data_IF_396999273261
#
_entry.id   IF_396999273261
#
_cell.length_a   1.000
_cell.length_b   1.000
_cell.length_c   1.000
_cell.angle_alpha   90.00
_cell.angle_beta   90.00
_cell.angle_gamma   90.00
#
_symmetry.space_group_name_H-M   'P 1'
#
loop_
_entity.id
_entity.type
_entity.pdbx_description
1 polymer ?
#
# COMPACT_ATOMS: atom_id res chain seq x y z
N UNK A 1 -15.78 -8.48 2.15
CA UNK A 1 -16.45 -7.70 0.66
C UNK A 1 -16.41 -6.61 0.57
N UNK A 2 -15.34 -5.77 0.45
CA UNK A 2 -15.38 -4.48 0.76
C UNK A 2 -15.55 -3.75 -0.56
N UNK A 3 -16.67 -2.93 -0.53
CA UNK A 3 -17.08 -2.17 -1.96
C UNK A 3 -16.56 -1.04 -1.79
N UNK A 4 -15.85 -0.53 -2.58
CA UNK A 4 -14.95 0.81 -2.56
C UNK A 4 -15.81 1.58 -4.15
N UNK A 5 -16.65 2.06 -3.40
CA UNK A 5 -16.99 2.98 -4.66
C UNK A 5 -16.13 3.75 -5.28
N UNK A 6 -16.00 4.66 -6.19
CA UNK A 6 -15.03 5.58 -6.97
C UNK A 6 -14.98 6.63 -6.07
N UNK A 7 -13.91 7.01 -5.62
CA UNK A 7 -13.64 8.51 -4.74
C UNK A 7 -13.85 9.61 -6.11
N UNK A 8 -14.74 10.28 -5.76
CA UNK A 8 -15.38 11.56 -6.41
C UNK A 8 -14.31 12.30 -6.32
N UNK A 9 -13.31 12.07 -7.64
CA UNK A 9 -12.52 13.41 -8.38
C UNK A 9 -12.22 13.11 -9.55
N UNK A 10 -12.70 14.00 -10.45
CA UNK A 10 -12.24 14.80 -11.92
C UNK A 10 -13.05 14.11 -12.98
N UNK A 11 -13.76 14.81 -13.32
CA UNK A 11 -13.68 16.20 -14.54
C UNK A 11 -13.36 15.22 -16.04
N UNK A 12 -13.25 13.59 -16.08
CA UNK A 12 -13.58 13.41 -17.76
C UNK A 12 -14.28 12.14 -17.84
N UNK A 13 -15.21 10.99 -17.12
CA UNK A 13 -16.21 10.40 -17.46
C UNK A 13 -17.09 10.30 -18.80
N UNK A 14 -16.24 9.84 -20.43
CA UNK A 14 -17.32 9.20 -20.91
C UNK A 14 -18.02 8.66 -21.14
N UNK A 15 -17.84 7.65 -20.13
CA UNK A 15 -18.81 6.56 -19.88
C UNK A 15 -20.25 6.75 -19.27
N UNK A 16 -21.58 6.23 -20.10
CA UNK A 16 -22.91 6.47 -19.70
C UNK A 16 -23.42 5.99 -19.12
N UNK A 17 -22.50 5.47 -18.05
CA UNK A 17 -23.44 4.19 -17.10
C UNK A 17 -23.27 4.48 -15.88
N UNK A 18 -24.24 3.82 -14.62
CA UNK A 18 -24.65 3.98 -13.41
C UNK A 18 -23.56 4.56 -12.36
N UNK A 19 -22.30 4.06 -12.73
CA UNK A 19 -21.61 4.04 -11.95
C UNK A 19 -20.55 4.78 -11.46
N UNK A 20 -20.74 6.10 -12.07
CA UNK A 20 -19.39 6.73 -12.52
C UNK A 20 -19.89 8.24 -11.33
N UNK A 21 -20.72 7.64 -10.58
CA UNK A 21 -21.47 8.94 -9.48
C UNK A 21 -21.84 10.56 -10.38
N UNK A 22 -21.91 10.94 -11.90
CA UNK A 22 -22.67 11.70 -12.55
C UNK A 22 -24.37 11.33 -12.95
N UNK A 23 -24.33 10.48 -12.70
CA UNK A 23 -25.57 9.72 -12.43
C UNK A 23 -26.48 10.00 -11.12
N UNK A 24 -27.11 11.22 -10.77
CA UNK A 24 -27.85 11.03 -9.19
C UNK A 24 -28.95 10.41 -9.46
N UNK A 25 -29.02 9.28 -10.21
CA UNK A 25 -30.04 8.35 -10.35
C UNK A 25 -29.55 6.81 -10.97
N UNK A 26 -30.05 5.91 -10.01
CA UNK A 26 -29.65 4.60 -10.59
C UNK A 26 -30.99 4.54 -11.28
N UNK A 27 -30.67 4.59 -13.15
CA UNK A 27 -31.62 4.58 -13.38
C UNK A 27 -32.49 3.40 -13.95
N UNK A 28 -33.50 3.26 -13.26
CA UNK A 28 -34.37 1.47 -13.64
C UNK A 28 -34.83 1.43 -11.26
N UNK A 29 -34.19 1.79 -10.61
CA UNK A 29 -34.47 1.56 -9.03
C UNK A 29 -35.89 1.84 -8.95
N UNK A 30 -36.73 0.24 -8.86
CA UNK A 30 -38.13 0.36 -8.85
C UNK A 30 -38.54 0.59 -7.38
N UNK A 31 -38.07 0.51 -6.61
CA UNK A 31 -38.66 0.20 -5.07
C UNK A 31 -37.72 -0.67 -4.83
N UNK A 32 -37.73 -0.89 -3.25
CA UNK A 32 -37.22 -2.40 -2.85
C UNK A 32 -36.36 -1.77 -0.78
N UNK A 33 -35.94 -2.81 -0.33
CA UNK A 33 -35.35 -2.83 0.98
C UNK A 33 -33.65 -1.71 0.63
N UNK A 34 -33.32 -1.28 1.80
CA UNK A 34 -31.78 -0.75 1.54
C UNK A 34 -30.83 -1.97 0.90
N UNK A 35 -31.42 -3.42 0.88
CA UNK A 35 -30.29 -4.56 1.01
C UNK A 35 -30.57 -5.05 -0.45
N UNK A 36 -31.90 -4.27 -1.07
CA UNK A 36 -32.63 -5.01 -2.70
C UNK A 36 -31.54 -3.50 -3.21
N UNK A 37 -31.54 -2.66 -3.03
CA UNK A 37 -30.71 -1.27 -3.32
C UNK A 37 -29.09 -1.61 -3.60
N UNK A 38 -28.52 -1.88 -2.14
CA UNK A 38 -26.92 -2.49 -2.08
C UNK A 38 -26.82 -3.80 -2.89
N UNK A 39 -27.79 -4.70 -3.53
CA UNK A 39 -27.62 -5.66 -4.34
C UNK A 39 -27.51 -5.29 -5.50
N UNK A 40 -28.46 -4.20 -6.24
CA UNK A 40 -28.34 -3.35 -7.78
C UNK A 40 -26.79 -2.58 -7.30
N UNK A 41 -26.99 -2.24 -6.35
CA UNK A 41 -25.13 -1.38 -6.66
C UNK A 41 -23.89 -2.49 -6.77
N UNK A 42 -24.26 -3.38 -6.13
CA UNK A 42 -23.53 -5.11 -6.22
C UNK A 42 -23.22 -5.25 -7.92
N UNK A 43 -24.34 -5.75 -8.41
CA UNK A 43 -24.84 -6.60 -9.81
C UNK A 43 -24.78 -4.98 -11.02
N UNK A 44 -24.88 -4.13 -10.68
CA UNK A 44 -24.79 -2.80 -12.04
C UNK A 44 -23.09 -2.46 -11.57
N UNK A 45 -22.40 -2.62 -10.66
CA UNK A 45 -21.01 -1.88 -10.00
C UNK A 45 -20.10 -2.69 -9.89
N UNK A 46 -20.64 -4.11 -9.25
CA UNK A 46 -19.80 -4.88 -9.01
C UNK A 46 -19.11 -5.85 -10.28
N UNK A 47 -19.78 -5.52 -11.14
CA UNK A 47 -19.12 -6.32 -12.66
C UNK A 47 -18.46 -5.40 -13.53
N UNK A 48 -17.89 -4.22 -13.18
CA UNK A 48 -16.99 -3.13 -13.58
C UNK A 48 -15.35 -3.70 -13.34
N UNK A 49 -14.94 -5.07 -12.43
CA UNK A 49 -13.74 -5.44 -12.75
C UNK A 49 -13.67 -6.59 -13.30
N UNK A 50 -14.64 -6.67 -14.38
CA UNK A 50 -14.33 -8.01 -15.07
C UNK A 50 -13.45 -7.34 -16.85
N UNK A 51 -12.98 -6.14 -16.64
CA UNK A 51 -12.23 -5.94 -17.50
C UNK A 51 -11.55 -4.39 -17.23
N UNK A 52 -11.57 -3.91 -16.16
CA UNK A 52 -10.57 -3.04 -15.95
C UNK A 52 -9.43 -3.64 -16.49
N UNK A 53 -9.36 -2.31 -16.66
CA UNK A 53 -7.37 -2.11 -17.89
C UNK A 53 -6.67 -0.92 -16.68
N UNK A 54 -7.50 -1.08 -15.62
CA UNK A 54 -6.47 0.25 -14.42
C UNK A 54 -7.47 0.36 -13.20
N UNK A 55 -7.25 -0.19 -12.24
CA UNK A 55 -8.61 -0.29 -11.57
C UNK A 55 -8.48 0.29 -10.28
N UNK A 56 -6.90 0.76 -10.00
CA UNK A 56 -7.09 1.96 -9.25
C UNK A 56 -6.98 3.48 -9.64
N UNK A 57 -7.01 3.85 -11.01
CA UNK A 57 -7.35 4.68 -11.99
C UNK A 57 -6.41 5.94 -11.74
N UNK A 58 -4.54 5.25 -11.60
CA UNK A 58 -3.84 6.02 -11.05
C UNK A 58 -2.93 6.56 -12.45
N UNK A 59 -3.79 5.90 -13.85
CA UNK A 59 -3.06 6.10 -15.30
C UNK A 59 -2.10 5.21 -15.76
N UNK A 60 -1.68 3.87 -14.59
CA UNK A 60 -1.11 2.92 -15.60
C UNK A 60 -1.78 1.74 -15.97
N UNK A 61 -1.88 0.88 -16.31
CA UNK A 61 -2.31 -0.08 -16.53
C UNK A 61 -2.29 -1.28 -16.16
N UNK A 62 -3.00 -2.17 -15.08
CA UNK A 62 -3.19 -3.27 -14.25
C UNK A 62 -1.81 -4.46 -14.54
N UNK A 63 -1.40 -4.28 -16.01
CA UNK A 63 -0.66 -5.42 -16.44
C UNK A 63 0.73 -4.48 -16.63
N UNK A 64 0.59 -3.44 -16.29
CA UNK A 64 1.91 -2.67 -16.02
C UNK A 64 2.52 -2.00 -14.97
N UNK A 65 1.34 -1.92 -13.66
CA UNK A 65 1.41 -1.42 -12.20
C UNK A 65 1.68 -2.10 -11.46
N UNK A 66 2.62 -1.87 -10.88
CA UNK A 66 3.18 -2.36 -9.55
C UNK A 66 2.40 -2.24 -8.27
N UNK A 67 1.43 -1.72 -8.06
CA UNK A 67 -0.06 -1.66 -7.42
C UNK A 67 -1.15 -1.75 -7.81
N UNK A 68 -1.50 -2.46 -8.56
CA UNK A 68 -3.40 -2.82 -9.43
C UNK A 68 -4.41 -2.57 -8.35
N UNK A 69 -4.00 -2.17 -7.05
CA UNK A 69 -5.22 -1.81 -6.84
C UNK A 69 -5.45 -0.79 -5.52
N UNK A 70 -4.28 0.24 -5.91
CA UNK A 70 -3.66 1.12 -4.59
C UNK A 70 -3.12 2.34 -5.89
N UNK A 71 -3.86 3.32 -5.82
CA UNK A 71 -3.65 4.66 -6.47
C UNK A 71 -2.14 5.06 -6.43
N UNK A 72 -1.13 4.83 -7.23
CA UNK A 72 0.00 5.43 -7.07
C UNK A 72 0.80 5.71 -8.44
N UNK A 73 0.74 6.63 -8.68
CA UNK A 73 1.13 7.14 -10.35
C UNK A 73 2.26 7.44 -10.83
N UNK A 74 2.82 7.78 -9.51
CA UNK A 74 4.81 8.05 -9.48
C UNK A 74 5.29 6.67 -10.08
N UNK A 75 4.57 5.58 -9.33
CA UNK A 75 5.31 3.97 -9.59
C UNK A 75 6.24 3.87 -9.51
N UNK A 76 6.44 4.77 -8.30
CA UNK A 76 7.57 4.26 -7.01
C UNK A 76 8.00 3.32 -6.73
N UNK A 77 9.22 2.41 -6.59
CA UNK A 77 9.69 1.49 -6.57
C UNK A 77 11.03 1.50 -6.04
N UNK A 78 11.12 1.82 -4.92
CA UNK A 78 12.32 2.35 -3.99
C UNK A 78 13.37 1.33 -3.70
N UNK A 79 13.11 0.12 -3.78
CA UNK A 79 13.83 -1.04 -4.03
C UNK A 79 13.86 -1.83 -5.33
N UNK A 80 13.33 -1.99 -5.91
CA UNK A 80 13.65 -2.21 -7.72
C UNK A 80 12.98 -4.19 -7.03
N UNK A 81 11.98 -4.46 -7.01
CA UNK A 81 11.43 -5.73 -6.36
C UNK A 81 10.37 -5.79 -7.41
N UNK A 82 9.59 -5.06 -7.67
CA UNK A 82 8.56 -4.82 -8.87
C UNK A 82 7.31 -4.44 -8.00
N UNK A 83 6.81 -4.40 -6.81
CA UNK A 83 5.93 -4.09 -5.85
C UNK A 83 6.42 -2.11 -5.69
N UNK A 84 5.05 -1.51 -5.88
CA UNK A 84 4.98 -0.14 -5.97
C UNK A 84 5.31 0.30 -4.52
N UNK A 85 6.11 0.96 -3.55
CA UNK A 85 6.36 1.60 -2.21
C UNK A 85 4.75 1.78 -1.70
N UNK A 86 3.71 2.13 -2.52
CA UNK A 86 2.30 1.74 -2.14
C UNK A 86 1.19 1.11 -1.33
N UNK A 87 1.98 -0.20 -1.76
CA UNK A 87 1.09 -1.26 -1.79
C UNK A 87 2.63 -2.75 -1.19
N UNK A 88 3.72 -1.94 -1.48
CA UNK A 88 4.66 -2.68 -0.44
C UNK A 88 5.00 -2.41 1.02
N UNK A 89 5.08 -3.48 1.82
CA UNK A 89 5.36 -3.47 3.30
C UNK A 89 6.30 -3.60 3.50
N UNK A 90 7.86 -4.05 2.86
CA UNK A 90 8.83 -4.49 2.98
C UNK A 90 9.90 -3.66 2.22
N UNK A 91 10.20 -2.07 2.22
CA UNK A 91 10.99 -1.73 1.45
C UNK A 91 12.47 -2.07 0.74
N UNK A 92 12.69 -2.96 1.92
CA UNK A 92 14.26 -3.26 1.82
C UNK A 92 15.45 -2.22 1.88
N UNK A 93 15.35 -1.09 2.41
CA UNK A 93 16.12 0.23 2.65
C UNK A 93 16.65 -0.03 3.98
N UNK A 94 17.92 -0.31 3.81
CA UNK A 94 18.85 -0.58 5.33
C UNK A 94 18.76 0.50 6.20
N UNK A 95 18.06 0.55 7.17
CA UNK A 95 17.89 1.77 7.98
C UNK A 95 17.06 2.04 8.59
N UNK A 96 15.91 1.73 7.48
CA UNK A 96 14.48 2.21 7.35
C UNK A 96 13.64 1.37 8.30
N UNK A 97 13.54 1.31 9.56
CA UNK A 97 13.12 -0.13 10.21
C UNK A 97 12.13 -0.47 10.42
N UNK A 98 11.06 0.82 10.26
CA UNK A 98 9.57 0.91 10.40
C UNK A 98 9.13 0.52 8.89
N UNK A 99 9.75 0.44 7.86
CA UNK A 99 8.96 0.50 6.62
C UNK A 99 7.99 1.68 5.95
N UNK A 100 9.00 2.84 6.20
CA UNK A 100 7.95 4.38 6.64
C UNK A 100 8.70 5.12 5.08
N UNK A 101 9.65 4.41 4.42
CA UNK A 101 10.23 4.97 3.68
C UNK A 101 11.36 6.60 3.68
N UNK A 102 11.32 7.11 5.59
CA UNK A 102 12.13 7.78 6.20
C UNK A 102 13.15 7.16 6.73
N UNK A 103 14.65 7.96 7.05
CA UNK A 103 15.35 7.15 7.84
C UNK A 103 15.30 8.40 9.21
N UNK A 104 14.54 7.62 9.92
CA UNK A 104 14.77 9.14 11.81
C UNK A 104 14.84 8.28 13.04
N UNK A 105 14.07 9.19 13.87
CA UNK A 105 14.46 8.62 15.87
C UNK A 105 13.09 7.24 15.64
N UNK A 106 12.29 7.08 14.72
CA UNK A 106 11.53 5.59 14.97
C UNK A 106 12.35 4.57 14.19
N UNK A 107 13.08 4.58 13.48
CA UNK A 107 13.79 3.39 13.23
C UNK A 107 14.69 3.14 14.24
N UNK A 108 14.90 3.93 15.23
CA UNK A 108 16.33 3.70 16.21
C UNK A 108 15.45 3.06 16.99
N UNK A 109 14.01 3.28 17.28
CA UNK A 109 13.57 2.99 18.55
C UNK A 109 13.39 1.50 18.25
N UNK A 110 12.61 1.31 16.87
CA UNK A 110 12.40 -0.23 15.77
C UNK A 110 13.46 -0.91 16.21
N UNK A 111 14.86 -0.56 16.13
CA UNK A 111 15.86 -1.11 15.94
C UNK A 111 16.58 -1.62 17.47
N UNK A 112 15.85 -0.52 18.49
CA UNK A 112 16.12 -1.06 20.08
C UNK A 112 15.35 -2.17 20.59
N UNK A 113 13.70 -2.11 19.58
CA UNK A 113 12.44 -3.04 20.73
C UNK A 113 13.28 -4.29 19.77
N UNK A 114 13.64 -4.29 18.19
CA UNK A 114 14.37 -5.36 17.78
C UNK A 114 15.43 -6.22 18.93
N UNK A 115 15.96 -5.73 18.84
CA UNK A 115 17.41 -6.11 20.04
C UNK A 115 16.85 -6.49 21.65
N UNK A 116 15.79 -5.96 22.30
CA UNK A 116 15.41 -6.57 23.30
C UNK A 116 14.11 -7.25 22.98
N UNK A 117 13.69 -7.96 22.03
CA UNK A 117 12.88 -8.59 21.73
C UNK A 117 13.70 -10.59 21.29
N UNK A 118 15.21 -10.42 21.65
CA UNK A 118 16.11 -11.31 21.42
C UNK A 118 16.86 -10.73 19.72
N UNK A 119 16.86 -9.70 18.94
CA UNK A 119 17.53 -9.54 17.92
C UNK A 119 17.27 -9.89 16.59
N UNK A 120 17.64 -10.77 15.98
CA UNK A 120 17.71 -11.02 14.30
C UNK A 120 16.66 -13.12 14.80
N UNK A 121 16.75 -13.28 16.02
CA UNK A 121 15.74 -14.42 16.15
C UNK A 121 14.63 -14.28 16.82
N UNK A 122 13.91 -12.89 17.13
CA UNK A 122 12.78 -12.96 17.64
C UNK A 122 11.90 -13.12 16.65
N UNK A 123 10.74 -13.97 17.33
CA UNK A 123 9.21 -13.86 16.34
C UNK A 123 8.38 -12.48 16.41
N UNK A 124 8.87 -11.26 17.07
CA UNK A 124 7.59 -10.10 17.05
C UNK A 124 7.93 -9.08 16.07
N UNK A 125 8.92 -9.61 14.89
CA UNK A 125 9.52 -8.52 13.89
C UNK A 125 9.36 -9.66 12.72
N UNK A 126 9.10 -8.47 11.39
CA UNK A 126 9.17 -9.28 10.09
C UNK A 126 10.69 -9.76 9.89
N UNK A 127 10.60 -10.30 8.40
CA UNK A 127 12.16 -10.27 7.91
C UNK A 127 12.91 -9.37 8.07
N UNK A 128 11.99 -8.46 7.20
CA UNK A 128 12.26 -6.99 6.26
C UNK A 128 13.00 -6.18 7.45
N UNK A 129 11.98 -5.84 8.87
CA UNK A 129 12.63 -5.03 9.45
C UNK A 129 13.95 -5.37 9.85
N UNK A 130 14.07 -6.90 10.14
CA UNK A 130 15.46 -7.74 10.58
C UNK A 130 16.45 -6.83 10.06
N UNK A 131 16.72 -7.85 8.43
CA UNK A 131 17.62 -7.28 7.46
C UNK A 131 17.82 -5.63 7.57
N UNK A 132 16.80 -4.48 7.69
CA UNK A 132 17.07 -3.33 8.06
C UNK A 132 17.63 -2.94 8.75
N UNK A 133 17.35 -3.93 9.83
CA UNK A 133 18.24 -3.24 11.37
C UNK A 133 19.39 -4.09 11.03
N UNK A 134 19.80 -4.89 10.66
CA UNK A 134 21.46 -5.50 10.36
C UNK A 134 22.36 -4.33 9.63
N UNK A 135 22.65 -3.08 9.98
CA UNK A 135 22.88 -2.32 9.01
C UNK A 135 24.20 -2.56 8.44
N UNK A 136 25.15 -3.29 9.43
CA UNK A 136 26.33 -3.85 8.90
C UNK A 136 26.32 -5.77 8.24
N UNK A 137 25.32 -5.99 8.23
CA UNK A 137 25.13 -7.03 7.29
C UNK A 137 26.13 -8.47 7.85
N UNK A 138 26.17 -8.52 9.31
CA UNK A 138 26.38 -9.86 9.63
C UNK A 138 26.10 -10.66 10.69
N UNK A 139 24.50 -11.13 10.20
CA UNK A 139 23.81 -11.54 10.60
C UNK A 139 22.68 -11.50 12.21
N UNK A 140 23.66 -9.86 12.87
CA UNK A 140 23.69 -9.82 14.37
C UNK A 140 23.16 -8.43 14.84
N UNK A 141 22.36 -8.40 15.35
CA UNK A 141 21.37 -7.02 15.20
C UNK A 141 21.77 -6.74 16.94
N UNK A 142 22.44 -6.03 17.08
CA UNK A 142 22.86 -5.02 17.93
C UNK A 142 23.34 -3.56 18.12
N UNK A 143 24.08 -2.98 19.27
CA UNK A 143 24.13 -1.52 19.51
C UNK A 143 25.28 -1.12 18.37
N UNK A 144 25.57 -1.66 17.85
CA UNK A 144 26.41 -1.21 16.34
C UNK A 144 25.86 -1.09 15.49
N UNK A 145 24.63 -1.47 15.51
CA UNK A 145 23.65 -1.19 13.89
C UNK A 145 22.85 -0.27 14.53
N UNK A 146 22.34 -0.13 15.98
CA UNK A 146 22.17 1.72 16.17
C UNK A 146 23.15 2.84 16.06
N UNK A 147 24.41 2.77 16.14
CA UNK A 147 25.33 3.57 15.89
C UNK A 147 24.78 3.67 14.87
N UNK A 148 25.53 2.65 13.73
CA UNK A 148 25.56 2.79 12.25
C UNK A 148 23.90 3.79 11.68
N UNK A 149 22.80 3.67 12.37
CA UNK A 149 21.49 3.96 11.67
C UNK A 149 21.71 5.59 12.47
N UNK A 150 22.08 5.86 13.50
CA UNK A 150 22.11 7.44 14.26
C UNK A 150 22.82 8.03 13.23
N UNK A 151 24.26 7.60 12.72
CA UNK A 151 24.82 8.36 11.46
C UNK A 151 24.93 8.58 10.65
N UNK A 152 23.03 7.55 10.09
CA UNK A 152 22.79 8.11 8.69
C UNK A 152 21.77 9.08 9.18
N UNK A 153 21.28 9.23 9.77
CA UNK A 153 20.17 10.09 9.98
C UNK A 153 20.85 11.43 10.64
N UNK A 154 22.22 11.72 10.91
CA UNK A 154 23.01 12.91 11.49
C UNK A 154 23.77 13.78 10.46
N UNK A 155 24.14 12.75 9.28
CA UNK A 155 24.35 12.92 8.16
C UNK A 155 23.75 13.62 6.81
#
# INVERSE_FOLDING_TARGET
MTVRAKPWTLDSNTNSNSCDGTNSTINGWSGGSTSDFLQQLVDECGDLCLGCTDCDEDGTQDSEDNCPGLYNPSQEDSDGDGLGDECDNCHNLPGDVNDDLSFDILDVITTVNIILAGGISSPDFTECQKTDADLNANGVINILDVIQLINLILN
#
